data_IF_888345929634
#
_entry.id   IF_888345929634
#
_cell.length_a   1.000
_cell.length_b   1.000
_cell.length_c   1.000
_cell.angle_alpha   90.00
_cell.angle_beta   90.00
_cell.angle_gamma   90.00
#
_symmetry.space_group_name_H-M   'P 1'
#
loop_
_entity.id
_entity.type
_entity.pdbx_description
1 polymer ?
#
# COMPACT_ATOMS: atom_id res chain seq x y z
N UNK A 1 -18.50 27.84 30.07
CA UNK A 1 -19.44 26.45 30.25
C UNK A 1 -19.35 26.05 28.33
N UNK A 2 -18.58 24.81 28.23
CA UNK A 2 -18.06 24.43 26.70
C UNK A 2 -19.57 23.33 27.01
N UNK A 3 -20.34 23.15 25.98
CA UNK A 3 -21.26 22.07 25.26
C UNK A 3 -20.48 20.71 25.36
N UNK A 4 -20.97 19.98 26.11
CA UNK A 4 -20.65 18.52 25.51
C UNK A 4 -21.40 17.58 24.66
N UNK A 5 -20.83 17.85 23.20
CA UNK A 5 -21.34 17.40 22.24
C UNK A 5 -21.58 15.73 22.60
N UNK A 6 -22.63 14.91 22.53
CA UNK A 6 -22.75 13.37 22.78
C UNK A 6 -21.84 12.81 21.17
N UNK A 7 -20.80 12.26 21.48
CA UNK A 7 -20.30 11.01 20.65
C UNK A 7 -20.93 9.90 20.46
N UNK A 8 -21.54 9.65 19.71
CA UNK A 8 -22.85 8.39 19.44
C UNK A 8 -21.89 7.31 19.72
N UNK A 9 -22.20 6.53 20.51
CA UNK A 9 -21.17 5.17 20.95
C UNK A 9 -21.75 4.22 20.03
N UNK A 10 -20.59 3.88 18.40
CA UNK A 10 -20.84 3.39 17.72
C UNK A 10 -19.45 1.79 17.94
N UNK A 11 -20.38 1.16 19.01
CA UNK A 11 -19.26 -0.18 19.71
C UNK A 11 -19.12 -1.63 18.67
N UNK A 12 -18.17 -0.81 17.75
CA UNK A 12 -17.30 -1.86 16.68
C UNK A 12 -16.45 -2.77 17.77
N UNK A 13 -17.31 -3.85 17.69
CA UNK A 13 -16.59 -5.53 17.80
C UNK A 13 -15.87 -5.70 16.80
N UNK A 14 -14.94 -5.26 16.33
CA UNK A 14 -13.67 -5.57 14.95
C UNK A 14 -13.77 -7.43 15.04
N UNK A 15 -13.34 -7.52 15.99
CA UNK A 15 -13.35 -9.38 16.24
C UNK A 15 -15.01 -9.72 15.50
N UNK A 16 -14.69 -10.42 14.44
CA UNK A 16 -16.07 -11.14 13.82
C UNK A 16 -16.69 -10.04 12.65
N UNK A 17 -16.59 -9.04 12.28
CA UNK A 17 -16.94 -8.30 11.80
C UNK A 17 -16.43 -8.31 10.09
N UNK A 18 -17.60 -8.73 9.59
CA UNK A 18 -17.44 -8.79 7.98
C UNK A 18 -16.40 -7.70 7.23
N UNK A 19 -14.79 -8.13 6.56
CA UNK A 19 -14.19 -7.32 5.92
C UNK A 19 -14.86 -6.74 4.69
N UNK A 20 -14.48 -5.47 5.39
CA UNK A 20 -15.00 -4.00 3.96
C UNK A 20 -13.71 -4.08 2.89
N UNK A 21 -12.58 -4.72 3.46
CA UNK A 21 -11.35 -4.05 2.31
C UNK A 21 -10.90 -5.97 1.17
N UNK A 22 -11.13 -5.56 -0.21
CA UNK A 22 -10.43 -6.60 -0.49
C UNK A 22 -9.27 -6.60 -1.35
N UNK A 23 -8.02 -6.82 -0.68
CA UNK A 23 -6.91 -7.18 -1.87
C UNK A 23 -6.67 -8.43 -2.67
N UNK A 24 -6.41 -7.79 -3.89
CA UNK A 24 -6.23 -9.14 -4.98
C UNK A 24 -4.64 -9.14 -5.74
N UNK A 25 -3.96 -9.71 -5.47
CA UNK A 25 -2.33 -9.76 -5.86
C UNK A 25 -2.08 -10.75 -7.11
N UNK A 26 -1.37 -9.80 -8.12
CA UNK A 26 -1.49 -10.49 -9.30
C UNK A 26 -0.26 -10.77 -9.61
N UNK A 27 0.73 -11.99 -9.59
CA UNK A 27 1.94 -12.59 -9.76
C UNK A 27 2.81 -12.03 -10.97
N UNK A 28 2.06 -11.27 -11.96
CA UNK A 28 2.49 -11.38 -12.96
C UNK A 28 3.39 -9.65 -13.43
N UNK A 29 4.64 -10.07 -13.85
CA UNK A 29 5.22 -9.01 -14.24
C UNK A 29 5.91 -8.74 -15.72
N UNK A 30 5.87 -7.82 -16.53
CA UNK A 30 6.39 -7.61 -18.17
C UNK A 30 8.02 -8.15 -17.89
N UNK A 31 8.50 -7.63 -17.08
CA UNK A 31 10.11 -7.58 -16.45
C UNK A 31 9.84 -7.23 -14.96
N UNK A 32 10.80 -8.02 -14.34
CA UNK A 32 10.97 -8.17 -12.35
C UNK A 32 12.37 -7.11 -12.63
N UNK A 33 12.19 -5.95 -11.69
CA UNK A 33 12.70 -4.58 -11.44
C UNK A 33 14.04 -5.08 -10.36
N UNK A 34 15.02 -4.65 -10.69
CA UNK A 34 15.79 -4.85 -9.44
C UNK A 34 15.61 -4.96 -8.32
N UNK A 35 15.40 -4.34 -7.68
CA UNK A 35 14.98 -3.82 -6.39
C UNK A 35 13.75 -4.51 -5.58
N UNK A 36 13.13 -5.05 -6.65
CA UNK A 36 11.22 -5.13 -6.12
C UNK A 36 11.64 -6.78 -5.84
N UNK A 37 10.74 -6.72 -4.45
CA UNK A 37 11.23 -8.21 -3.76
C UNK A 37 9.64 -9.03 -3.67
N UNK A 38 8.30 -8.27 -4.11
CA UNK A 38 7.15 -8.88 -4.32
C UNK A 38 7.31 -10.16 -5.25
N UNK A 39 6.28 -11.00 -4.88
CA UNK A 39 6.09 -11.74 -5.19
C UNK A 39 5.65 -11.70 -6.78
N UNK A 40 6.44 -12.06 -7.63
CA UNK A 40 5.91 -11.64 -9.22
C UNK A 40 6.98 -13.05 -9.90
N UNK A 41 6.26 -13.10 -11.05
CA UNK A 41 6.93 -14.23 -12.27
C UNK A 41 6.94 -13.38 -13.06
N UNK A 42 7.55 -13.70 -14.52
CA UNK A 42 7.35 -12.82 -15.97
C UNK A 42 6.56 -13.75 -16.30
N UNK A 43 5.71 -12.85 -17.01
CA UNK A 43 4.21 -13.38 -17.76
C UNK A 43 4.13 -14.30 -18.89
N UNK A 44 3.85 -15.46 -18.83
CA UNK A 44 3.27 -16.53 -19.61
C UNK A 44 1.47 -17.05 -20.06
N UNK A 45 1.60 -16.56 -21.32
CA UNK A 45 -0.06 -16.46 -21.48
C UNK A 45 -0.70 -17.64 -20.98
N UNK A 46 -0.28 -19.10 -20.84
CA UNK A 46 -0.92 -20.39 -20.52
C UNK A 46 -1.44 -20.29 -18.90
N UNK A 47 -0.31 -19.87 -18.35
CA UNK A 47 -0.91 -19.53 -16.67
C UNK A 47 -1.51 -18.67 -16.05
N UNK A 48 -1.93 -17.60 -16.96
CA UNK A 48 -2.76 -16.50 -17.03
C UNK A 48 -4.35 -17.33 -16.70
N UNK A 49 -5.07 -17.64 -17.62
CA UNK A 49 -6.23 -18.26 -17.56
C UNK A 49 -6.36 -19.24 -16.49
N UNK A 50 -5.49 -19.91 -15.91
CA UNK A 50 -5.78 -21.23 -14.67
C UNK A 50 -5.55 -20.75 -13.66
N UNK A 51 -4.84 -19.29 -13.76
CA UNK A 51 -4.56 -18.24 -12.48
C UNK A 51 -5.95 -17.52 -12.30
N UNK A 52 -6.08 -16.71 -13.19
CA UNK A 52 -7.94 -16.20 -12.71
C UNK A 52 -8.66 -16.96 -12.31
N UNK A 53 -8.98 -18.71 -12.92
CA UNK A 53 -10.01 -19.50 -12.68
C UNK A 53 -9.96 -19.65 -11.31
N UNK A 54 -8.31 -19.71 -11.00
CA UNK A 54 -8.23 -20.10 -9.36
C UNK A 54 -8.65 -18.84 -8.63
N UNK A 55 -8.37 -17.57 -9.39
CA UNK A 55 -8.33 -16.68 -8.25
C UNK A 55 -10.28 -16.41 -7.97
N UNK A 56 -10.87 -16.54 -9.19
CA UNK A 56 -12.32 -16.51 -9.17
C UNK A 56 -12.65 -17.44 -7.92
N UNK A 57 -12.29 -18.76 -8.27
CA UNK A 57 -12.87 -19.60 -7.14
C UNK A 57 -12.60 -19.34 -5.63
N UNK A 58 -11.65 -18.65 -5.23
CA UNK A 58 -10.59 -18.54 -4.06
C UNK A 58 -11.81 -17.25 -3.50
N UNK A 59 -12.09 -16.30 -4.36
CA UNK A 59 -13.25 -15.07 -3.97
C UNK A 59 -14.75 -16.02 -3.89
N UNK A 60 -14.89 -16.80 -4.61
CA UNK A 60 -16.26 -17.64 -3.86
C UNK A 60 -16.05 -18.12 -2.59
N UNK A 61 -15.00 -18.58 -2.18
CA UNK A 61 -14.63 -19.66 -0.91
C UNK A 61 -14.42 -18.42 -0.13
N UNK A 62 -14.02 -17.20 0.32
CA UNK A 62 -13.93 -16.39 0.82
C UNK A 62 -15.25 -15.04 1.10
N UNK A 63 -15.92 -15.09 0.25
CA UNK A 63 -17.08 -14.15 -0.07
C UNK A 63 -18.11 -14.45 0.93
N UNK A 64 -18.04 -15.26 1.93
CA UNK A 64 -19.11 -15.15 3.18
C UNK A 64 -18.47 -14.30 4.36
N UNK A 65 -16.90 -14.17 4.44
CA UNK A 65 -16.47 -13.07 5.21
C UNK A 65 -16.28 -11.67 4.95
N UNK A 66 -16.77 -11.52 3.72
CA UNK A 66 -16.46 -10.13 3.37
C UNK A 66 -18.35 -9.02 3.17
N UNK A 67 -18.19 -8.21 3.55
CA UNK A 67 -19.33 -7.62 3.87
C UNK A 67 -19.59 -7.09 2.02
N UNK A 68 -20.78 -6.60 1.87
CA UNK A 68 -21.54 -6.61 0.79
C UNK A 68 -22.62 -5.25 0.57
N UNK A 69 -22.06 -3.91 0.17
CA UNK A 69 -20.82 -3.34 -0.93
C UNK A 69 -19.52 -3.51 -0.30
N UNK A 70 -18.53 -3.65 -0.68
CA UNK A 70 -16.97 -3.40 0.13
C UNK A 70 -16.79 -1.68 -0.42
N UNK A 71 -16.01 -1.60 0.59
CA UNK A 71 -15.77 -0.30 0.78
C UNK A 71 -14.21 -0.25 -0.15
N UNK A 72 -13.32 -1.23 -0.27
CA UNK A 72 -12.40 -1.03 -1.21
C UNK A 72 -12.14 -1.94 -1.97
N UNK A 73 -11.42 -2.33 -3.09
CA UNK A 73 -10.77 -3.11 -3.85
C UNK A 73 -9.39 -2.62 -4.55
N UNK A 74 -8.70 -3.40 -3.74
CA UNK A 74 -7.31 -2.90 -4.56
C UNK A 74 -6.76 -4.17 -5.42
N UNK A 75 -6.21 -3.58 -6.31
CA UNK A 75 -5.49 -4.37 -7.10
C UNK A 75 -4.07 -4.32 -7.70
N UNK A 76 -3.27 -4.93 -7.29
CA UNK A 76 -1.80 -4.89 -7.25
C UNK A 76 -0.86 -5.89 -7.11
N UNK A 77 0.22 -5.85 -6.33
CA UNK A 77 1.22 -6.87 -6.46
C UNK A 77 2.41 -6.94 -7.42
N UNK A 78 2.02 -7.97 -8.52
CA UNK A 78 3.39 -7.31 -9.53
C UNK A 78 2.77 -6.60 -11.05
N UNK A 79 2.17 -6.67 -11.77
CA UNK A 79 1.91 -5.40 -12.45
C UNK A 79 0.32 -6.08 -13.16
N UNK A 80 -0.65 -5.80 -12.85
CA UNK A 80 -2.14 -5.94 -13.16
C UNK A 80 -2.37 -5.56 -14.97
N UNK A 81 -1.90 -5.19 -15.26
CA UNK A 81 -2.19 -4.25 -16.92
C UNK A 81 -0.75 -5.10 -17.70
N UNK A 82 -0.51 -6.15 -16.99
CA UNK A 82 0.75 -6.53 -17.45
C UNK A 82 -0.47 -7.93 -18.45
N UNK A 83 -1.33 -8.49 -17.67
CA UNK A 83 -1.74 -10.26 -18.44
C UNK A 83 -2.94 -9.74 -19.63
N UNK A 84 -2.64 -8.63 -20.59
CA UNK A 84 -3.17 -8.22 -21.58
C UNK A 84 -4.75 -8.09 -21.70
N UNK A 85 -5.23 -7.51 -22.58
CA UNK A 85 -6.49 -6.76 -22.31
C UNK A 85 -7.84 -7.71 -22.15
N UNK A 86 -7.55 -8.82 -22.05
CA UNK A 86 -8.79 -9.76 -21.94
C UNK A 86 -8.31 -10.36 -21.20
N UNK A 87 -7.35 -10.97 -20.33
CA UNK A 87 -7.31 -11.00 -18.99
C UNK A 87 -7.49 -9.92 -17.62
N UNK A 88 -7.19 -9.06 -18.37
CA UNK A 88 -7.26 -7.43 -17.42
C UNK A 88 -9.08 -7.59 -17.64
N UNK A 89 -9.72 -7.71 -18.62
CA UNK A 89 -11.49 -7.42 -18.53
C UNK A 89 -11.97 -8.65 -17.30
N UNK A 90 -11.38 -9.89 -17.62
CA UNK A 90 -11.61 -11.10 -17.02
C UNK A 90 -11.39 -11.27 -15.20
N UNK A 91 -10.36 -10.12 -15.17
CA UNK A 91 -9.79 -10.38 -13.86
C UNK A 91 -10.81 -9.34 -12.88
N UNK A 92 -10.63 -8.21 -13.50
CA UNK A 92 -11.79 -6.93 -12.94
C UNK A 92 -13.30 -7.29 -12.62
N UNK A 93 -13.57 -8.45 -13.60
CA UNK A 93 -14.95 -8.53 -13.30
C UNK A 93 -14.85 -9.00 -12.37
N UNK A 94 -14.48 -9.85 -11.59
CA UNK A 94 -14.04 -11.17 -10.23
C UNK A 94 -14.62 -10.46 -9.39
N UNK A 95 -14.56 -8.97 -8.99
CA UNK A 95 -14.95 -8.31 -7.59
C UNK A 95 -16.24 -7.55 -7.91
N UNK A 96 -16.62 -7.52 -9.24
CA UNK A 96 -17.53 -6.93 -9.89
C UNK A 96 -19.16 -6.84 -9.38
N UNK A 97 -19.59 -8.01 -8.45
CA UNK A 97 -21.02 -8.18 -7.67
C UNK A 97 -20.81 -7.64 -6.26
N UNK A 98 -19.36 -6.89 -6.00
CA UNK A 98 -19.70 -6.34 -4.77
C UNK A 98 -18.96 -5.31 -4.49
N UNK A 99 -19.30 -4.02 -5.62
CA UNK A 99 -19.27 -2.94 -5.82
C UNK A 99 -20.11 -2.29 -5.97
N UNK A 100 -20.43 -0.79 -5.15
CA UNK A 100 -21.10 -0.16 -5.92
C UNK A 100 -20.38 1.59 -6.05
N UNK A 101 -21.16 2.60 -5.99
CA UNK A 101 -20.98 3.52 -6.45
C UNK A 101 -20.02 4.31 -5.49
N UNK A 102 -19.83 3.85 -4.14
CA UNK A 102 -18.98 4.57 -3.33
C UNK A 102 -17.83 3.82 -2.65
N UNK A 103 -17.53 2.52 -3.36
CA UNK A 103 -16.46 1.69 -3.46
C UNK A 103 -15.36 1.84 -3.84
N UNK A 104 -14.06 2.58 -3.65
CA UNK A 104 -12.77 2.87 -3.58
C UNK A 104 -12.11 1.67 -4.62
N UNK A 105 -12.32 1.59 -6.14
CA UNK A 105 -11.62 0.28 -6.78
C UNK A 105 -10.25 0.90 -7.59
N UNK A 106 -9.63 0.34 -6.90
CA UNK A 106 -7.93 0.81 -7.39
C UNK A 106 -7.27 -0.64 -7.87
N UNK A 107 -6.40 0.42 -8.93
CA UNK A 107 -5.49 -0.79 -9.83
C UNK A 107 -4.21 -0.13 -9.39
N UNK A 108 -3.26 -1.04 -9.79
CA UNK A 108 -1.84 -0.81 -9.65
C UNK A 108 -1.50 -0.85 -11.61
N UNK A 109 -0.93 0.27 -11.98
CA UNK A 109 -0.42 -0.06 -13.46
C UNK A 109 1.23 0.24 -13.46
N UNK A 110 1.77 0.00 -14.47
CA UNK A 110 3.03 0.15 -14.91
C UNK A 110 3.11 0.73 -16.23
N UNK A 111 3.68 2.18 -16.47
CA UNK A 111 3.35 3.09 -17.80
C UNK A 111 3.78 2.34 -19.09
N UNK A 112 4.63 1.50 -18.86
CA UNK A 112 5.18 0.36 -20.15
C UNK A 112 3.90 -0.51 -20.73
N UNK A 113 2.75 -0.55 -19.12
CA UNK A 113 1.50 -2.00 -19.75
C UNK A 113 0.85 -1.29 -19.64
N UNK A 114 0.19 -0.08 -20.14
CA UNK A 114 -0.86 1.06 -20.04
C UNK A 114 -1.54 0.87 -21.36
N UNK A 115 -2.13 0.79 -22.28
CA UNK A 115 -2.74 1.13 -23.33
C UNK A 115 -4.10 1.50 -23.46
N UNK A 116 -4.51 2.01 -24.88
CA UNK A 116 -5.80 2.53 -25.15
C UNK A 116 -6.37 1.35 -24.59
N UNK A 117 -6.94 0.39 -25.09
CA UNK A 117 -7.39 -0.63 -24.90
C UNK A 117 -7.67 -1.05 -23.38
N UNK A 118 -6.83 -1.41 -22.78
CA UNK A 118 -6.43 -1.48 -21.55
C UNK A 118 -7.34 -0.18 -20.19
N UNK A 119 -6.97 1.17 -21.27
CA UNK A 119 -7.57 2.02 -20.19
C UNK A 119 -9.18 1.88 -20.61
N UNK A 120 -9.56 1.41 -21.78
CA UNK A 120 -11.14 1.22 -21.97
C UNK A 120 -11.52 0.54 -20.87
N UNK A 121 -10.86 -0.82 -20.76
CA UNK A 121 -11.44 -2.35 -20.07
C UNK A 121 -11.42 -1.44 -18.21
N UNK A 122 -10.59 -0.79 -17.58
CA UNK A 122 -10.34 -0.08 -16.34
C UNK A 122 -11.75 0.97 -16.48
N UNK A 123 -12.02 1.76 -17.15
CA UNK A 123 -12.96 2.50 -17.34
C UNK A 123 -14.40 1.74 -17.16
N UNK A 124 -14.66 0.61 -18.19
CA UNK A 124 -15.60 -0.02 -18.14
C UNK A 124 -15.91 -1.48 -17.15
N UNK A 125 -14.87 -1.55 -16.04
CA UNK A 125 -14.84 -2.21 -15.16
C UNK A 125 -15.21 -1.44 -13.72
N UNK A 126 -15.26 -0.18 -13.89
CA UNK A 126 -15.70 0.93 -12.94
C UNK A 126 -14.67 1.28 -12.46
N UNK A 127 -13.20 0.71 -12.35
CA UNK A 127 -11.98 0.95 -11.60
C UNK A 127 -12.01 3.07 -11.78
N UNK A 128 -11.88 3.05 -10.09
CA UNK A 128 -12.01 4.53 -10.22
C UNK A 128 -10.75 5.20 -9.14
N UNK A 129 -9.47 4.88 -9.40
CA UNK A 129 -8.69 4.81 -8.93
C UNK A 129 -7.20 4.05 -9.25
N UNK A 130 -6.33 4.70 -10.13
CA UNK A 130 -5.30 4.01 -10.82
C UNK A 130 -3.70 4.74 -10.22
N UNK A 131 -3.38 3.88 -9.86
CA UNK A 131 -1.77 4.15 -8.94
C UNK A 131 -0.48 4.07 -9.97
N UNK A 132 -0.09 4.59 -11.02
CA UNK A 132 0.93 4.45 -11.96
C UNK A 132 2.73 4.29 -11.20
N UNK A 133 3.32 3.02 -10.82
CA UNK A 133 4.67 3.13 -10.21
C UNK A 133 5.87 3.47 -11.57
N UNK A 134 5.99 5.14 -11.69
CA UNK A 134 6.80 5.92 -12.57
C UNK A 134 8.47 5.57 -11.99
N UNK A 135 8.23 5.86 -10.78
CA UNK A 135 9.29 5.10 -9.95
C UNK A 135 10.35 6.84 -9.97
N UNK A 136 10.47 7.21 -11.05
CA UNK A 136 11.54 8.29 -11.31
C UNK A 136 11.20 8.88 -12.57
N UNK A 137 11.51 10.25 -13.47
CA UNK A 137 11.64 10.86 -14.23
C UNK A 137 12.53 11.23 -14.90
N UNK A 138 14.06 10.29 -14.32
CA UNK A 138 15.20 10.52 -14.94
C UNK A 138 15.45 8.97 -15.82
N UNK A 139 16.05 8.78 -16.74
CA UNK A 139 16.48 7.54 -17.49
C UNK A 139 17.52 7.07 -17.04
N UNK A 140 18.39 7.61 -16.48
CA UNK A 140 19.29 6.98 -15.61
C UNK A 140 18.96 6.21 -14.88
N UNK A 141 18.30 6.73 -13.64
CA UNK A 141 17.68 6.02 -12.20
C UNK A 141 16.70 4.72 -12.55
N UNK A 142 15.64 5.06 -13.59
CA UNK A 142 15.03 4.36 -14.29
C UNK A 142 15.63 2.78 -14.91
N UNK A 143 16.92 2.55 -15.15
CA UNK A 143 17.76 1.93 -15.46
C UNK A 143 18.58 1.45 -14.66
N UNK A 144 18.99 2.21 -13.46
CA UNK A 144 19.62 1.60 -12.25
C UNK A 144 18.64 0.52 -11.86
N UNK A 145 17.50 0.90 -11.27
CA UNK A 145 15.99 0.25 -10.88
C UNK A 145 15.56 -0.91 -12.06
N UNK A 146 16.24 -1.33 -12.89
CA UNK A 146 15.81 -2.08 -14.31
C UNK A 146 14.61 -1.60 -14.75
N UNK A 147 14.18 -0.88 -14.49
CA UNK A 147 12.51 -0.33 -15.16
C UNK A 147 12.66 -0.47 -16.79
N UNK A 148 11.53 -0.81 -17.85
CA UNK A 148 11.86 -1.03 -18.79
C UNK A 148 10.91 0.42 -20.01
N UNK A 149 10.12 1.15 -18.79
CA UNK A 149 9.44 2.47 -19.67
C UNK A 149 10.49 3.16 -19.46
N UNK A 150 10.10 4.31 -19.98
CA UNK A 150 10.73 5.59 -20.28
C UNK A 150 9.95 6.91 -20.06
N UNK A 151 10.56 7.98 -19.31
CA UNK A 151 9.80 9.16 -18.92
C UNK A 151 9.01 9.59 -19.89
N UNK A 152 9.01 9.65 -21.01
CA UNK A 152 7.74 10.18 -21.79
C UNK A 152 6.77 8.95 -21.81
N UNK A 153 6.66 7.72 -21.46
CA UNK A 153 5.96 6.49 -21.70
C UNK A 153 5.17 6.77 -19.86
N UNK A 154 5.69 7.33 -19.00
CA UNK A 154 5.31 7.89 -18.22
C UNK A 154 4.19 8.57 -17.87
N UNK A 155 4.47 9.73 -18.70
CA UNK A 155 3.82 11.08 -18.98
C UNK A 155 2.49 10.54 -20.09
N UNK A 156 3.08 10.03 -21.31
CA UNK A 156 1.84 9.50 -21.99
C UNK A 156 0.59 8.48 -21.36
N UNK A 157 0.90 7.29 -20.25
CA UNK A 157 0.41 7.08 -19.60
C UNK A 157 -0.74 7.61 -18.89
N UNK A 158 -0.04 8.77 -17.86
CA UNK A 158 -1.38 9.50 -16.81
C UNK A 158 -1.70 10.10 -17.77
N UNK A 159 -1.56 10.65 -19.04
CA UNK A 159 -2.24 11.25 -19.48
C UNK A 159 -3.51 11.07 -20.24
N UNK A 160 -2.86 9.47 -20.59
CA UNK A 160 -4.20 8.60 -21.44
C UNK A 160 -5.12 8.39 -20.21
N UNK A 161 -4.65 7.93 -18.87
CA UNK A 161 -5.78 7.85 -18.13
C UNK A 161 -6.74 8.88 -17.88
N UNK A 162 -6.14 9.81 -17.84
CA UNK A 162 -6.57 11.28 -17.64
C UNK A 162 -8.07 11.69 -18.36
N UNK A 163 -7.31 11.37 -19.62
CA UNK A 163 -8.23 12.07 -21.00
C UNK A 163 -9.63 10.60 -20.94
N UNK A 164 -8.88 9.74 -20.71
CA UNK A 164 -10.49 8.67 -20.55
C UNK A 164 -11.22 8.79 -19.51
N UNK A 165 -10.83 9.92 -18.59
CA UNK A 165 -11.86 10.57 -17.51
C UNK A 165 -11.65 9.83 -16.07
N UNK A 166 -10.71 9.30 -15.58
CA UNK A 166 -9.91 8.51 -14.53
C UNK A 166 -9.63 10.41 -13.65
N UNK A 167 -10.49 10.01 -12.34
CA UNK A 167 -10.07 11.35 -11.92
C UNK A 167 -9.32 11.25 -10.72
N UNK A 168 -8.72 10.14 -10.22
CA UNK A 168 -8.44 9.56 -8.78
C UNK A 168 -6.89 9.29 -9.45
N UNK A 169 -6.03 9.61 -9.70
CA UNK A 169 -4.94 9.04 -10.00
C UNK A 169 -3.26 9.65 -9.29
N UNK A 170 -3.02 8.07 -8.45
CA UNK A 170 -1.48 8.44 -8.08
C UNK A 170 -0.20 8.27 -8.96
N UNK A 171 0.83 8.73 -8.39
CA UNK A 171 2.04 8.48 -9.01
C UNK A 171 3.14 7.67 -7.38
N UNK A 172 3.80 6.80 -7.95
CA UNK A 172 4.52 6.43 -7.02
C UNK A 172 5.68 6.74 -7.69
N UNK A 173 6.73 6.98 -6.71
CA UNK A 173 8.48 7.85 -6.92
C UNK A 173 8.98 7.42 -5.64
N UNK A 174 10.39 6.55 -6.27
CA UNK A 174 11.69 6.19 -5.30
C UNK A 174 12.57 7.00 -5.15
N UNK A 175 12.72 7.39 -4.13
CA UNK A 175 14.36 8.42 -3.66
C UNK A 175 15.46 6.78 -2.68
N UNK A 176 16.67 7.75 -2.93
CA UNK A 176 17.78 6.78 -2.57
C UNK A 176 17.91 5.57 -3.50
N UNK A 177 17.70 6.20 -4.88
CA UNK A 177 18.47 5.11 -5.88
C UNK A 177 19.76 5.70 -5.81
N UNK A 178 20.78 4.27 -6.63
CA UNK A 178 22.16 4.26 -6.67
C UNK A 178 22.33 5.58 -7.93
N UNK A 179 23.51 6.84 -7.66
CA UNK A 179 23.39 7.42 -8.51
C UNK A 179 22.54 9.15 -8.45
N UNK A 180 21.49 9.01 -7.40
CA UNK A 180 20.55 9.74 -7.56
C UNK A 180 20.98 10.61 -6.69
N UNK A 181 21.21 12.15 -6.95
CA UNK A 181 20.93 13.51 -6.20
C UNK A 181 19.82 13.92 -5.26
N UNK A 182 19.78 14.89 -4.65
CA UNK A 182 18.68 15.60 -4.00
C UNK A 182 18.37 16.58 -5.01
N UNK A 183 19.17 16.74 -6.32
CA UNK A 183 18.65 17.42 -7.15
C UNK A 183 18.10 16.95 -8.57
N UNK A 184 18.19 15.54 -8.42
CA UNK A 184 17.60 15.10 -10.03
C UNK A 184 16.22 14.10 -8.95
N UNK A 185 16.05 14.31 -7.67
CA UNK A 185 14.49 13.99 -6.59
C UNK A 185 14.04 15.29 -7.03
N UNK A 186 14.32 15.89 -6.91
CA UNK A 186 13.63 17.08 -7.06
C UNK A 186 13.28 17.46 -8.31
N UNK A 187 13.98 17.12 -9.29
CA UNK A 187 13.64 17.29 -10.82
C UNK A 187 11.88 16.56 -11.31
N UNK A 188 12.37 15.01 -10.31
CA UNK A 188 11.38 14.39 -10.38
C UNK A 188 10.10 14.70 -9.64
N UNK A 189 10.32 15.11 -8.70
CA UNK A 189 8.83 15.54 -7.40
C UNK A 189 8.29 16.35 -7.74
N UNK A 190 8.83 17.19 -8.83
CA UNK A 190 8.60 18.79 -9.64
C UNK A 190 7.73 17.96 -10.67
N UNK A 191 8.37 17.45 -11.56
CA UNK A 191 7.91 16.82 -12.55
C UNK A 191 6.39 16.24 -12.54
N UNK A 192 6.30 15.65 -11.73
CA UNK A 192 4.99 14.81 -11.11
C UNK A 192 4.01 15.14 -10.35
N UNK A 193 4.54 16.67 -9.70
CA UNK A 193 3.13 17.56 -9.39
C UNK A 193 2.83 18.64 -10.57
N UNK A 194 3.72 18.82 -12.00
CA UNK A 194 3.24 19.28 -12.64
C UNK A 194 2.25 18.54 -13.48
N UNK A 195 2.13 17.19 -13.47
CA UNK A 195 1.00 16.26 -14.14
C UNK A 195 -0.65 16.51 -13.14
N UNK A 196 0.01 17.32 -12.11
CA UNK A 196 -1.25 17.57 -10.89
C UNK A 196 -1.83 16.15 -10.63
N UNK A 197 -1.35 15.19 -9.94
CA UNK A 197 -2.50 13.93 -9.56
C UNK A 197 -3.36 14.04 -8.10
N UNK A 198 -3.75 13.59 -8.22
CA UNK A 198 -4.23 13.38 -6.99
C UNK A 198 -3.80 12.51 -5.41
N UNK A 199 -2.46 11.88 -5.57
CA UNK A 199 -2.25 11.53 -4.49
C UNK A 199 -0.44 11.02 -5.41
N UNK A 200 0.16 11.39 -4.09
CA UNK A 200 1.96 10.89 -4.44
C UNK A 200 1.94 10.04 -3.70
N UNK A 201 2.75 9.02 -4.26
CA UNK A 201 3.78 8.02 -3.25
C UNK A 201 5.14 8.38 -2.91
N UNK A 202 6.01 8.81 -2.36
CA UNK A 202 7.42 8.75 -2.10
C UNK A 202 8.26 7.88 -1.11
N UNK A 203 8.63 6.66 -1.84
CA UNK A 203 9.25 5.49 -1.42
C UNK A 203 10.80 5.55 -0.78
N UNK A 204 11.28 5.71 0.12
CA UNK A 204 12.61 5.33 0.54
C UNK A 204 12.79 3.95 -0.49
N UNK A 205 14.09 4.10 -1.32
CA UNK A 205 14.75 3.13 -1.81
C UNK A 205 15.35 1.67 -0.52
N UNK A 206 14.26 0.22 -0.10
CA UNK A 206 15.33 -0.81 0.50
C UNK A 206 15.67 -1.78 -0.80
N UNK A 207 17.20 -1.77 -0.05
CA UNK A 207 17.91 -3.09 -0.82
C UNK A 207 17.31 -4.49 -0.12
N UNK A 208 16.06 -5.06 -0.68
CA UNK A 208 16.12 -6.48 -0.18
C UNK A 208 17.42 -7.22 -0.12
N UNK A 209 16.84 -8.24 0.61
CA UNK A 209 17.67 -9.32 0.12
C UNK A 209 17.03 -10.45 -0.74
N UNK A 210 17.97 -11.08 -1.47
CA UNK A 210 17.75 -11.68 -2.82
C UNK A 210 17.57 -10.75 -3.75
N UNK A 211 17.61 -9.78 -3.69
CA UNK A 211 17.84 -8.77 -5.06
C UNK A 211 18.90 -8.61 -6.03
N UNK A 212 18.46 -8.25 -6.89
CA UNK A 212 19.22 -8.18 -8.11
C UNK A 212 20.72 -6.45 -7.64
N UNK A 213 19.88 -5.63 -6.85
CA UNK A 213 19.84 -4.49 -6.26
C UNK A 213 20.66 -4.82 -5.22
N UNK A 214 20.16 -5.79 -4.11
CA UNK A 214 21.19 -5.66 -3.35
C UNK A 214 22.27 -6.93 -3.46
N UNK A 215 22.74 -7.67 -4.14
CA UNK A 215 23.52 -8.60 -4.71
C UNK A 215 24.65 -7.59 -5.31
N UNK A 216 24.14 -6.43 -5.81
CA UNK A 216 25.40 -5.01 -6.51
C UNK A 216 25.41 -4.18 -5.23
N UNK A 217 24.87 -3.96 -3.96
CA UNK A 217 25.54 -3.22 -2.81
C UNK A 217 25.93 -4.24 -2.30
N UNK A 218 26.09 -5.29 -2.11
CA UNK A 218 26.91 -6.47 -0.99
C UNK A 218 28.47 -6.72 -2.01
N UNK A 219 28.21 -6.62 -3.37
CA UNK A 219 29.31 -6.62 -4.10
C UNK A 219 30.48 -5.04 -4.01
N UNK A 220 29.66 -3.88 -3.74
CA UNK A 220 30.13 -2.68 -3.82
C UNK A 220 30.07 -2.08 -5.26
N UNK A 221 28.95 -2.44 -5.83
CA UNK A 221 29.20 -2.41 -7.48
C UNK A 221 27.87 -0.55 -7.19
N UNK A 222 27.45 -0.72 -6.07
CA UNK A 222 26.93 0.58 -5.89
C UNK A 222 26.77 0.61 -4.27
N UNK A 223 26.56 1.92 -4.08
CA UNK A 223 26.44 2.94 -3.05
C UNK A 223 24.30 3.19 -2.23
N UNK A 224 24.31 2.63 -1.28
CA UNK A 224 23.12 3.68 -0.32
C UNK A 224 23.23 4.88 -0.36
N UNK A 225 22.33 5.77 -0.86
CA UNK A 225 22.48 6.82 -0.40
C UNK A 225 22.37 7.08 1.28
N UNK A 226 23.37 8.26 1.83
CA UNK A 226 23.49 8.50 2.74
C UNK A 226 21.54 9.00 3.56
N UNK A 227 21.90 8.77 4.82
CA UNK A 227 20.62 8.92 5.24
C UNK A 227 20.38 10.12 5.77
N UNK A 228 21.40 11.55 6.18
CA UNK A 228 21.02 12.96 5.34
C UNK A 228 20.70 13.59 4.66
N UNK A 229 21.36 12.78 3.26
CA UNK A 229 20.65 13.20 2.36
C UNK A 229 19.01 12.50 1.80
N UNK A 230 19.32 11.48 2.27
CA UNK A 230 17.64 10.67 2.07
C UNK A 230 16.59 11.34 3.34
N UNK A 231 16.71 12.17 4.11
CA UNK A 231 16.05 12.88 5.34
C UNK A 231 15.82 14.29 4.28
N UNK A 232 16.98 14.46 3.78
CA UNK A 232 16.67 15.91 2.75
C UNK A 232 15.54 15.53 1.38
N UNK A 233 16.01 14.34 1.03
CA UNK A 233 15.10 14.03 -0.38
C UNK A 233 13.48 13.59 0.63
N UNK A 234 13.10 13.51 1.57
CA UNK A 234 11.87 13.14 2.19
C UNK A 234 11.16 14.45 2.50
N UNK A 235 12.05 15.70 3.26
CA UNK A 235 11.86 16.28 4.03
C UNK A 235 11.48 17.47 2.40
N UNK A 236 12.12 17.29 0.90
CA UNK A 236 11.49 18.35 0.05
C UNK A 236 10.77 17.56 -0.42
N UNK A 237 10.43 16.11 -0.56
CA UNK A 237 9.01 15.50 -1.13
C UNK A 237 7.25 16.37 0.00
N UNK A 238 7.56 16.08 1.74
CA UNK A 238 6.70 16.90 2.26
C UNK A 238 6.15 18.25 1.79
N UNK A 239 7.15 18.96 1.69
CA UNK A 239 7.25 20.42 1.01
C UNK A 239 6.94 20.63 -0.28
N UNK A 240 7.24 20.20 -1.15
CA UNK A 240 6.73 20.00 -2.62
C UNK A 240 5.45 19.62 -2.57
N UNK A 241 5.13 18.69 -1.96
CA UNK A 241 3.15 18.24 -2.20
C UNK A 241 2.60 19.09 -1.45
N UNK A 242 3.04 19.75 -0.30
CA UNK A 242 2.41 20.29 0.84
C UNK A 242 1.85 21.69 -0.47
N UNK A 243 2.99 22.39 -1.11
CA UNK A 243 2.47 23.18 -1.90
C UNK A 243 1.70 23.18 -2.52
N UNK A 244 1.45 21.83 -3.17
CA UNK A 244 0.67 21.38 -4.36
C UNK A 244 -0.45 21.20 -4.31
N UNK A 245 -0.83 21.72 -2.37
CA UNK A 245 -2.30 20.44 -2.20
C UNK A 245 -2.50 19.27 -1.61
N UNK A 246 -1.75 18.25 -1.78
CA UNK A 246 -1.56 17.42 -1.18
C UNK A 246 -1.10 17.16 0.51
N UNK A 247 -1.89 16.66 0.84
CA UNK A 247 -1.75 16.51 2.69
C UNK A 247 -0.58 15.08 3.11
N UNK A 248 0.22 15.49 3.50
CA UNK A 248 0.91 14.11 4.11
C UNK A 248 0.07 13.05 5.09
N UNK A 249 -0.63 12.17 4.54
CA UNK A 249 -1.72 11.56 5.61
C UNK A 249 -0.97 10.17 6.34
N UNK A 250 0.18 9.80 5.73
CA UNK A 250 0.85 8.56 6.58
C UNK A 250 2.19 8.67 5.75
N UNK A 251 3.00 7.43 6.66
CA UNK A 251 4.62 7.48 6.23
C UNK A 251 4.97 8.04 4.71
N UNK A 252 4.66 7.39 4.01
CA UNK A 252 5.30 7.57 2.13
C UNK A 252 4.61 8.13 1.14
N UNK A 253 2.94 8.69 1.61
CA UNK A 253 2.13 8.89 0.99
C UNK A 253 1.24 10.53 1.24
N UNK A 254 0.84 11.28 0.26
CA UNK A 254 0.40 12.41 0.27
C UNK A 254 -0.88 12.27 -1.15
N UNK A 255 -1.91 12.88 -0.53
CA UNK A 255 -3.26 13.00 -0.92
C UNK A 255 -4.21 14.25 -1.09
N UNK A 256 -4.20 14.80 -2.14
CA UNK A 256 -5.15 15.70 -1.89
C UNK A 256 -6.69 15.53 -0.91
N UNK A 257 -6.93 16.31 -0.47
CA UNK A 257 -8.39 16.06 0.80
C UNK A 257 -8.95 15.22 0.27
N UNK A 258 -9.68 14.18 0.80
CA UNK A 258 -10.35 12.86 0.65
C UNK A 258 -9.88 12.26 -0.69
N UNK A 259 -9.09 12.67 -0.78
CA UNK A 259 -8.36 11.23 -2.01
C UNK A 259 -7.47 10.23 -1.18
N UNK A 260 -7.04 10.20 -0.06
CA UNK A 260 -6.25 8.77 0.59
C UNK A 260 -6.81 7.92 0.03
N UNK A 261 -5.53 7.11 -0.10
CA UNK A 261 -5.92 5.37 -0.38
C UNK A 261 -6.60 4.94 1.05
N UNK A 262 -8.07 4.56 0.60
CA UNK A 262 -8.85 3.77 1.84
C UNK A 262 -8.57 2.92 1.68
N UNK A 263 -7.77 2.08 1.00
CA UNK A 263 -7.64 0.38 1.22
C UNK A 263 -5.99 0.31 2.05
N UNK A 264 -5.57 1.29 1.76
CA UNK A 264 -4.18 1.70 3.14
C UNK A 264 -4.69 1.94 4.31
N UNK A 265 -5.59 2.96 4.34
CA UNK A 265 -6.18 3.56 5.62
C UNK A 265 -6.55 2.07 6.15
N UNK A 266 -7.15 1.17 5.57
CA UNK A 266 -7.34 -0.19 5.81
C UNK A 266 -6.50 -0.54 7.14
N UNK A 267 -5.35 -1.10 6.49
CA UNK A 267 -4.10 -1.85 6.75
C UNK A 267 -3.84 -0.53 7.83
N UNK A 268 -3.30 0.47 7.49
CA UNK A 268 -3.19 1.35 8.72
C UNK A 268 -3.88 1.65 10.23
N UNK A 269 -5.90 1.43 10.23
CA UNK A 269 -6.34 1.29 11.62
C UNK A 269 -6.58 0.03 11.77
N UNK A 270 -5.68 -1.28 11.54
CA UNK A 270 -5.90 -2.58 11.78
C UNK A 270 -6.96 -3.11 11.76
N UNK A 271 -7.86 -2.93 10.61
CA UNK A 271 -9.06 -3.37 10.12
C UNK A 271 -9.19 -3.99 9.45
N UNK A 272 -10.44 -5.55 9.40
CA UNK A 272 -10.19 -6.83 8.49
C UNK A 272 -10.32 -6.65 6.96
N UNK A 273 -9.31 -7.77 6.59
CA UNK A 273 -9.25 -7.51 5.06
C UNK A 273 -9.15 -8.66 4.61
N UNK A 274 -9.45 -9.04 3.59
CA UNK A 274 -9.48 -10.19 3.11
C UNK A 274 -8.22 -10.17 1.80
N UNK A 275 -7.24 -10.77 1.43
CA UNK A 275 -6.43 -11.03 0.71
C UNK A 275 -6.24 -12.20 -0.62
N UNK A 276 -6.63 -11.87 -1.88
CA UNK A 276 -6.47 -13.02 -2.92
C UNK A 276 -5.56 -13.58 -3.85
N UNK A 277 -4.87 -14.35 -4.10
CA UNK A 277 -4.27 -14.41 -4.99
C UNK A 277 -2.57 -15.11 -3.73
N UNK A 278 -1.50 -15.88 -4.71
CA UNK A 278 -0.32 -16.08 -3.99
C UNK A 278 0.53 -15.54 -3.57
N UNK A 279 1.09 -15.20 -2.10
CA UNK A 279 1.35 -14.15 -1.74
C UNK A 279 0.43 -13.23 -1.17
N UNK A 280 -0.76 -13.32 -1.09
CA UNK A 280 -1.88 -11.94 -0.68
C UNK A 280 -2.01 -12.18 0.99
N UNK A 281 -1.71 -11.55 1.42
CA UNK A 281 -1.92 -11.17 3.13
C UNK A 281 -3.44 -11.11 3.20
N UNK A 282 -4.12 -11.61 4.60
CA UNK A 282 -5.73 -11.21 5.32
C UNK A 282 -5.37 -11.07 6.61
N UNK A 283 -5.99 -10.01 6.88
CA UNK A 283 -6.37 -9.45 8.70
C UNK A 283 -7.69 -10.19 8.48
N UNK A 284 -8.36 -11.37 9.56
CA UNK A 284 -9.74 -11.36 10.15
C UNK A 284 -10.00 -12.58 10.84
N UNK A 285 -10.91 -11.64 11.92
CA UNK A 285 -11.18 -12.16 13.11
C UNK A 285 -9.96 -12.62 14.24
N UNK A 286 -8.45 -11.64 14.24
CA UNK A 286 -7.22 -11.94 15.09
C UNK A 286 -6.45 -12.30 14.25
N UNK A 287 -6.70 -13.03 13.13
CA UNK A 287 -5.34 -13.88 12.35
C UNK A 287 -4.99 -13.18 11.04
N UNK A 288 -3.78 -12.94 11.18
CA UNK A 288 -3.03 -12.97 9.80
C UNK A 288 -2.89 -14.21 9.45
N UNK A 289 -3.09 -13.97 7.79
CA UNK A 289 -3.03 -15.02 6.78
C UNK A 289 -1.90 -14.39 5.69
N UNK A 290 -1.03 -15.13 5.11
CA UNK A 290 -0.51 -14.95 3.92
C UNK A 290 -0.67 -16.28 3.19
N UNK A 291 -1.34 -16.08 2.07
CA UNK A 291 -1.10 -17.58 1.30
C UNK A 291 0.01 -17.59 0.91
N UNK A 292 0.83 -18.49 0.66
CA UNK A 292 1.68 -19.71 -0.04
C UNK A 292 1.84 -18.69 -1.47
N UNK A 293 3.53 -17.64 -1.65
CA UNK A 293 4.19 -17.53 -3.08
C UNK A 293 4.31 -18.11 -3.90
N UNK A 294 3.49 -19.41 -4.24
CA UNK A 294 3.36 -19.96 -5.23
C UNK A 294 2.35 -20.63 -5.78
N UNK A 295 2.37 -20.09 -7.45
CA UNK A 295 1.39 -19.82 -8.46
C UNK A 295 1.11 -21.05 -8.34
N UNK A 296 1.82 -21.85 -9.10
CA UNK A 296 1.54 -23.85 -9.34
C UNK A 296 0.88 -24.75 -8.10
N UNK A 297 1.04 -24.07 -6.68
CA UNK A 297 0.68 -24.95 -5.61
C UNK A 297 -0.85 -24.21 -5.21
N UNK A 298 -0.87 -23.10 -5.40
CA UNK A 298 -1.95 -22.22 -5.76
C UNK A 298 -3.12 -22.57 -6.30
N UNK A 299 -2.58 -22.84 -7.59
CA UNK A 299 -3.74 -22.75 -8.62
C UNK A 299 -4.18 -24.37 -8.38
N UNK A 300 -3.47 -25.44 -8.36
CA UNK A 300 -3.85 -26.56 -8.26
C UNK A 300 -4.48 -26.68 -6.79
N UNK A 301 -4.61 -26.31 -5.71
CA UNK A 301 -5.13 -26.19 -4.42
C UNK A 301 -6.68 -25.48 -4.68
N UNK A 302 -6.59 -24.49 -5.69
CA UNK A 302 -8.31 -23.47 -5.86
C UNK A 302 -8.84 -24.46 -6.80
N UNK A 303 -8.33 -24.51 -8.05
CA UNK A 303 -8.99 -25.93 -9.07
C UNK A 303 -9.78 -27.22 -8.15
N UNK A 304 -8.73 -27.82 -7.31
CA UNK A 304 -9.33 -28.84 -6.85
C UNK A 304 -10.67 -28.75 -5.89
N UNK A 305 -10.89 -27.29 -4.98
CA UNK A 305 -11.96 -27.09 -4.54
C UNK A 305 -11.40 -27.09 -2.64
N UNK A 306 -9.71 -26.90 -2.98
CA UNK A 306 -8.68 -27.01 -1.71
C UNK A 306 -8.66 -25.68 -1.05
N UNK A 307 -8.40 -25.65 -0.09
CA UNK A 307 -7.88 -24.24 0.82
C UNK A 307 -6.35 -23.45 0.02
N UNK A 308 -5.84 -22.51 -0.34
CA UNK A 308 -4.91 -21.89 -0.60
C UNK A 308 -3.83 -22.34 0.71
N UNK A 309 -2.73 -23.07 0.09
CA UNK A 309 -1.45 -23.43 0.94
C UNK A 309 -1.60 -21.82 1.68
N UNK A 310 -0.98 -21.91 3.07
CA UNK A 310 -0.87 -20.49 3.76
C UNK A 310 -0.82 -20.65 5.01
N UNK A 311 0.27 -19.69 5.32
CA UNK A 311 1.06 -19.47 7.02
C UNK A 311 -0.24 -18.59 7.55
N UNK A 312 0.21 -18.48 8.97
CA UNK A 312 -1.31 -18.25 10.05
C UNK A 312 0.02 -17.98 11.31
N UNK A 313 -1.10 -16.36 11.66
CA UNK A 313 -0.45 -16.24 13.03
C UNK A 313 -1.69 -15.71 13.73
N UNK A 314 -2.06 -16.28 14.96
CA UNK A 314 -2.94 -16.28 16.01
C UNK A 314 -2.34 -14.52 16.38
N UNK A 315 -3.33 -12.99 16.46
CA UNK A 315 -2.76 -12.01 17.46
C UNK A 315 -3.48 -12.29 18.37
N UNK A 316 -3.33 -12.16 19.85
CA UNK A 316 -4.04 -12.32 20.56
C UNK A 316 -3.20 -10.95 22.03
N UNK A 317 -3.73 -10.86 22.54
CA UNK A 317 -3.25 -10.12 23.66
C UNK A 317 -2.70 -8.84 23.52
N UNK A 318 -1.70 -8.69 24.07
CA UNK A 318 -0.51 -7.66 24.15
C UNK A 318 0.14 -7.54 22.78
N UNK A 319 0.35 -8.61 21.81
CA UNK A 319 0.76 -8.56 20.83
C UNK A 319 -0.20 -7.97 19.74
N UNK A 320 -1.40 -8.08 19.72
CA UNK A 320 -2.34 -7.55 19.01
C UNK A 320 -2.51 -5.98 19.22
N UNK A 321 -2.11 -5.79 20.54
CA UNK A 321 -2.62 -4.25 20.78
C UNK A 321 -1.21 -3.73 20.43
N UNK A 322 0.24 -3.90 20.03
CA UNK A 322 1.37 -3.41 20.15
C UNK A 322 1.11 -3.36 18.68
N UNK A 323 0.37 -4.22 17.73
CA UNK A 323 0.73 -4.48 16.35
C UNK A 323 -0.15 -2.85 15.81
N UNK A 324 -1.64 -2.87 16.83
CA UNK A 324 -2.52 -1.84 16.19
C UNK A 324 -1.40 -0.52 16.81
N UNK A 325 -0.60 -0.49 17.61
CA UNK A 325 0.00 0.71 17.63
C UNK A 325 1.28 1.02 16.75
N UNK A 326 1.42 -0.03 16.45
CA UNK A 326 2.59 0.02 15.55
C UNK A 326 2.07 0.72 13.87
N UNK A 327 0.58 -0.16 13.32
CA UNK A 327 0.44 0.41 12.17
C UNK A 327 -0.29 2.19 12.32
N UNK A 328 -0.87 1.98 13.62
CA UNK A 328 -2.00 3.85 13.64
C UNK A 328 -0.51 4.53 13.83
N UNK A 329 0.57 4.46 14.28
CA UNK A 329 1.18 5.44 14.60
C UNK A 329 2.24 6.10 13.31
N UNK A 330 2.23 5.23 12.18
CA UNK A 330 2.52 5.76 10.66
C UNK A 330 1.64 6.72 10.55
N UNK A 331 0.44 6.47 10.34
CA UNK A 331 -0.22 7.93 10.39
C UNK A 331 0.09 9.20 11.18
N UNK A 332 0.07 10.15 9.72
CA UNK A 332 0.23 11.12 10.45
C UNK A 332 -0.37 11.62 11.35
N UNK A 333 -2.04 11.49 11.68
CA UNK A 333 -3.00 11.52 13.04
C UNK A 333 -2.61 10.54 14.16
N UNK A 334 -2.07 9.36 13.50
CA UNK A 334 -1.65 8.52 14.76
C UNK A 334 -2.51 7.88 15.60
N UNK A 335 -2.67 7.37 16.49
CA UNK A 335 -3.52 6.63 16.74
C UNK A 335 -4.70 7.29 18.01
N UNK A 336 -5.88 6.88 17.95
CA UNK A 336 -7.05 7.19 18.21
C UNK A 336 -6.78 6.47 19.23
N UNK A 337 -6.83 7.10 20.45
CA UNK A 337 -7.01 6.54 22.19
C UNK A 337 -8.31 6.07 22.75
N UNK A 338 -9.35 6.81 21.89
CA UNK A 338 -10.57 6.37 22.06
C UNK A 338 -10.90 5.10 21.39
N UNK A 339 -10.50 4.87 20.08
CA UNK A 339 -10.75 3.96 19.63
C UNK A 339 -9.74 2.34 20.31
N UNK A 340 -8.92 2.63 20.51
CA UNK A 340 -8.01 1.68 21.03
C UNK A 340 -8.43 0.88 22.44
N UNK A 341 -9.18 2.04 23.25
CA UNK A 341 -9.65 1.82 24.54
C UNK A 341 -10.84 0.93 24.27
N UNK A 342 -11.41 1.18 23.32
CA UNK A 342 -13.07 0.61 23.00
C UNK A 342 -13.04 -0.51 22.20
N UNK A 343 -11.99 -0.93 21.63
CA UNK A 343 -11.28 -2.17 20.91
C UNK A 343 -10.90 -3.14 21.98
N UNK A 344 -10.11 -2.33 23.02
CA UNK A 344 -9.35 -3.57 23.69
C UNK A 344 -9.66 -3.41 25.14
N UNK A 345 -10.44 -2.80 25.91
CA UNK A 345 -10.69 -2.21 27.12
C UNK A 345 -9.43 -1.51 28.16
N UNK A 346 -8.85 -1.36 27.45
CA UNK A 346 -7.16 -0.89 28.12
C UNK A 346 -6.72 0.46 27.28
N UNK A 347 -6.60 1.74 28.27
CA UNK A 347 -5.51 2.93 27.74
C UNK A 347 -4.50 2.13 27.19
N UNK A 348 -3.81 2.43 25.84
CA UNK A 348 -2.19 2.22 25.34
C UNK A 348 -1.40 2.81 26.33
N UNK A 349 -1.57 4.21 27.33
CA UNK A 349 -0.73 4.46 27.62
C UNK A 349 -0.22 3.55 29.06
N UNK A 350 -1.10 2.57 29.47
CA UNK A 350 -0.83 1.92 30.76
C UNK A 350 -0.03 0.94 30.43
N UNK A 351 -0.56 -0.08 29.11
CA UNK A 351 -0.42 -0.99 28.33
C UNK A 351 1.25 -0.72 27.95
N UNK A 352 1.82 0.38 27.07
CA UNK A 352 2.90 0.68 26.82
C UNK A 352 3.85 2.27 27.39
N UNK A 353 3.58 1.85 28.98
CA UNK A 353 3.29 3.37 29.52
C UNK A 353 5.14 3.41 29.62
N UNK A 354 6.13 2.31 29.29
CA UNK A 354 7.26 2.90 29.31
C UNK A 354 7.86 3.62 28.43
N UNK A 355 8.05 3.31 27.31
CA UNK A 355 8.13 3.56 26.04
C UNK A 355 7.47 4.50 25.55
N UNK A 356 6.08 4.89 25.68
CA UNK A 356 5.44 6.16 25.46
C UNK A 356 5.52 7.29 26.32
N UNK A 357 5.74 6.98 27.66
CA UNK A 357 6.10 7.90 28.74
C UNK A 357 7.99 8.72 28.31
N UNK A 358 8.68 7.67 27.80
CA UNK A 358 9.85 7.83 27.06
C UNK A 358 10.00 8.90 25.75
N UNK A 359 9.48 8.51 25.13
CA UNK A 359 9.32 8.69 23.70
C UNK A 359 8.36 10.44 23.76
N UNK A 360 7.62 10.51 24.52
CA UNK A 360 6.67 12.23 24.86
C UNK A 360 8.01 13.04 25.62
N UNK A 361 8.74 12.18 26.49
CA UNK A 361 9.68 13.77 27.27
C UNK A 361 10.59 13.84 26.25
N UNK A 362 11.06 12.82 25.40
CA UNK A 362 12.57 13.05 24.60
C UNK A 362 11.44 13.94 22.88
N UNK A 363 10.05 13.93 22.80
CA UNK A 363 10.36 14.76 21.94
C UNK A 363 9.76 14.07 20.68
N UNK A 364 9.89 12.20 21.11
CA UNK A 364 9.23 11.69 19.96
C UNK A 364 8.02 11.21 19.40
N UNK A 365 7.77 10.97 20.73
CA UNK A 365 5.70 11.43 20.92
C UNK A 365 5.05 12.36 21.02
N UNK A 366 4.02 12.75 21.05
CA UNK A 366 3.30 13.86 21.57
C UNK A 366 1.89 13.02 21.39
N UNK A 367 0.79 13.98 22.32
CA UNK A 367 -0.97 13.55 22.58
C UNK A 367 -1.35 14.78 21.89
N UNK A 368 -2.00 14.72 21.14
CA UNK A 368 -2.69 15.90 20.36
C UNK A 368 -4.20 15.37 19.91
N UNK A 369 -5.27 16.27 20.27
CA UNK A 369 -6.79 16.10 20.15
C UNK A 369 -7.04 14.58 20.10
N UNK A 370 -6.93 13.60 21.30
CA UNK A 370 -7.08 12.49 21.45
C UNK A 370 -6.46 11.67 20.89
N UNK A 371 -5.68 11.82 20.04
CA UNK A 371 -4.34 10.68 19.32
C UNK A 371 -3.02 11.04 19.90
N UNK A 372 -2.28 9.74 20.28
CA UNK A 372 -0.84 9.46 20.31
C UNK A 372 -0.44 9.77 18.79
N UNK A 373 0.26 10.75 18.84
CA UNK A 373 0.90 10.58 17.00
C UNK A 373 2.77 10.98 17.33
N UNK A 374 3.04 10.45 16.16
CA UNK A 374 4.55 11.06 16.02
C UNK A 374 4.84 12.50 15.71
N UNK A 375 5.38 12.90 15.95
CA UNK A 375 5.66 14.46 15.20
C UNK A 375 6.15 14.60 14.49
N UNK A 376 5.82 15.65 13.01
CA UNK A 376 6.22 15.87 12.01
C UNK A 376 7.85 15.61 11.95
N UNK A 377 8.56 16.20 12.96
CA UNK A 377 10.24 16.22 13.45
C UNK A 377 10.33 15.01 13.23
N UNK A 378 9.87 14.20 14.17
CA UNK A 378 10.35 12.62 14.28
C UNK A 378 9.93 11.74 13.18
N UNK A 379 9.04 12.04 12.44
CA UNK A 379 8.21 11.09 11.48
C UNK A 379 9.26 10.35 10.72
N UNK A 380 10.68 10.93 10.15
CA UNK A 380 11.82 10.10 9.73
C UNK A 380 12.80 8.45 10.29
N UNK A 381 12.51 9.25 11.67
CA UNK A 381 13.10 7.83 12.45
C UNK A 381 12.37 7.14 13.44
N UNK A 382 10.81 7.23 12.74
CA UNK A 382 9.98 6.60 13.36
C UNK A 382 10.10 4.90 13.91
N UNK A 383 10.85 4.35 12.75
CA UNK A 383 11.06 3.32 12.73
C UNK A 383 11.28 2.87 14.60
N UNK A 384 12.25 3.46 14.88
CA UNK A 384 13.46 3.37 16.10
C UNK A 384 12.19 3.33 17.52
N UNK A 385 11.01 4.50 17.38
CA UNK A 385 10.17 4.78 18.28
C UNK A 385 9.57 3.12 17.97
N UNK A 386 8.84 2.80 16.99
CA UNK A 386 8.26 1.31 16.79
C UNK A 386 8.56 0.65 17.22
N UNK A 387 10.37 0.58 17.37
CA UNK A 387 11.03 -1.03 17.74
C UNK A 387 10.59 -0.67 19.29
N UNK A 388 10.70 0.58 19.96
CA UNK A 388 11.17 0.01 21.21
C UNK A 388 9.60 0.13 21.68
N UNK A 389 7.97 0.64 21.60
CA UNK A 389 7.01 -0.08 21.55
C UNK A 389 6.83 -1.54 21.05
N UNK A 390 7.51 -2.06 20.32
CA UNK A 390 6.77 -3.37 20.43
C UNK A 390 7.97 -4.56 21.35
N UNK A 391 8.65 -4.01 21.83
CA UNK A 391 9.86 -4.68 22.73
C UNK A 391 9.04 -4.47 23.86
N UNK A 392 7.94 -4.24 24.24
CA UNK A 392 7.10 -4.13 25.30
C UNK A 392 6.03 -4.99 25.13
N UNK A 393 5.72 -5.77 24.34
CA UNK A 393 4.91 -6.76 24.07
C UNK A 393 5.07 -8.44 24.15
#
# INVERSE_FOLDING_TARGET
>A
MVSSRSCKKNRHKVCGAPAGALYVHIPFCAAKCRYCDFYSLPIGQSETGEFLRALAAEMRAQAHRLRKPLASVFVGGGTPTSIGVAGLDELLAIPAGWLDCDTEFSVEANPGTVDGRGVEVLVSAGVNRVNLGVQSFRADELKALGRIHSPQQARDAFNMLRQAGLRNLGLDLIYGIPGQSLQSWQASVAEALDLRPQHLSCYALSFQENTPLWQDLQAGRVEEMDEAEQEACWRHAISAAAKAGLEHYEISNFARPGRQCRHNLTYWHNMPYIGLGPGAASYFGGVRRMNDPDLTAYVIAMLSGQAAPASQEQLTGRSAMAETVMLALRLTQGLDLQAFEDRYGQDVRQVFGRSISRHIQTGGLEVQACHLRIPASAMFVSNEILVDILAEA
#
